data_IF_943910955785
#
_entry.id   IF_943910955785
#
_cell.length_a   1.000
_cell.length_b   1.000
_cell.length_c   1.000
_cell.angle_alpha   90.00
_cell.angle_beta   90.00
_cell.angle_gamma   90.00
#
_symmetry.space_group_name_H-M   'P 1'
#
loop_
_entity.id
_entity.type
_entity.pdbx_description
1 polymer ?
#
# COMPACT_ATOMS: atom_id res chain seq x y z
N UNK A 1 -13.64 -2.37 -10.35
CA UNK A 1 -13.82 -1.16 -9.32
C UNK A 1 -12.96 -0.78 -8.25
N UNK A 2 -12.77 0.21 -8.24
CA UNK A 2 -11.92 1.36 -7.74
C UNK A 2 -11.82 1.19 -6.23
N UNK A 3 -10.50 1.35 -5.32
CA UNK A 3 -10.46 0.93 -4.27
C UNK A 3 -9.31 1.69 -3.61
N UNK A 4 -9.60 2.12 -2.23
CA UNK A 4 -8.11 3.18 -1.76
C UNK A 4 -7.12 2.20 -1.41
N UNK A 5 -5.82 2.03 -1.72
CA UNK A 5 -4.58 1.44 -1.46
C UNK A 5 -3.58 2.40 -1.21
N UNK A 6 -2.93 2.14 0.27
CA UNK A 6 -1.53 2.45 0.27
C UNK A 6 -0.41 2.03 -0.49
N UNK A 7 0.37 3.41 -1.24
CA UNK A 7 1.31 3.07 -2.10
C UNK A 7 2.89 2.81 -1.30
N UNK A 8 3.44 1.64 -1.38
CA UNK A 8 4.23 1.53 -0.29
C UNK A 8 5.90 1.35 -1.88
N UNK A 9 7.08 1.58 -1.05
CA UNK A 9 8.12 0.83 -1.22
C UNK A 9 7.93 -0.70 -1.35
N UNK A 10 9.20 -1.73 -1.48
CA UNK A 10 8.93 -2.90 -1.00
C UNK A 10 9.88 -3.19 0.36
N UNK A 11 10.86 -2.06 0.52
CA UNK A 11 11.60 -2.11 1.83
C UNK A 11 10.16 -1.62 3.36
N UNK A 12 9.51 -0.21 2.54
CA UNK A 12 8.03 -0.10 3.78
C UNK A 12 7.17 -1.49 3.46
N UNK A 13 6.85 -2.17 2.92
CA UNK A 13 6.10 -3.79 3.10
C UNK A 13 6.59 -4.30 3.68
N UNK A 14 8.36 -4.22 3.88
CA UNK A 14 8.89 -5.67 4.61
C UNK A 14 8.80 -4.97 6.02
N UNK A 15 8.83 -3.90 6.58
CA UNK A 15 8.52 -3.05 7.48
C UNK A 15 7.50 -3.11 8.53
N UNK A 16 6.29 -2.86 7.65
CA UNK A 16 5.22 -3.15 7.99
C UNK A 16 4.54 -4.56 8.39
N UNK A 17 5.16 -5.75 7.78
CA UNK A 17 5.15 -7.14 7.94
C UNK A 17 5.98 -7.36 8.84
N UNK A 18 7.05 -7.24 9.43
CA UNK A 18 7.94 -7.24 10.59
C UNK A 18 7.12 -6.98 11.61
N UNK A 19 6.69 -5.73 11.81
CA UNK A 19 5.63 -5.04 12.75
C UNK A 19 4.49 -6.23 13.19
N UNK A 20 3.73 -6.70 12.14
CA UNK A 20 2.78 -7.20 12.22
C UNK A 20 2.71 -8.69 13.03
N UNK A 21 4.02 -9.40 12.52
CA UNK A 21 4.21 -10.64 13.20
C UNK A 21 3.48 -11.49 12.19
N UNK A 22 3.24 -12.48 13.08
CA UNK A 22 2.09 -13.65 12.74
C UNK A 22 0.31 -13.32 11.98
N UNK A 23 -0.11 -11.99 12.73
CA UNK A 23 -0.50 -11.26 11.97
C UNK A 23 -1.12 -10.82 10.44
N UNK A 24 0.15 -11.30 9.80
CA UNK A 24 0.32 -10.67 8.42
C UNK A 24 -0.70 -11.30 7.56
N UNK A 25 -1.71 -11.88 7.91
CA UNK A 25 -3.07 -12.12 6.74
C UNK A 25 -4.11 -11.34 7.15
N UNK A 26 -3.70 -10.35 7.61
CA UNK A 26 -4.39 -8.54 7.51
C UNK A 26 -3.91 -7.87 6.35
N UNK A 27 -2.51 -8.24 5.76
CA UNK A 27 -1.92 -7.14 4.64
C UNK A 27 -1.86 -8.40 3.54
N UNK A 28 -2.95 -8.18 2.70
CA UNK A 28 -2.70 -8.53 1.70
C UNK A 28 -1.87 -7.16 0.55
N UNK A 29 -0.76 -7.53 0.69
CA UNK A 29 -0.28 -6.82 0.23
C UNK A 29 0.01 -7.41 -1.66
N UNK A 30 0.08 -5.97 -2.53
CA UNK A 30 -0.34 -6.91 -4.52
C UNK A 30 0.77 -5.66 -4.89
N UNK A 31 1.17 -6.16 -6.28
CA UNK A 31 1.92 -5.29 -6.82
C UNK A 31 1.23 -4.54 -7.91
N UNK A 32 2.14 -3.51 -8.26
CA UNK A 32 1.48 -2.70 -9.14
C UNK A 32 1.95 -3.13 -10.76
N UNK A 33 1.38 -3.53 -11.41
CA UNK A 33 1.84 -4.49 -12.83
C UNK A 33 0.51 -3.83 -13.69
N UNK A 34 0.33 -2.48 -13.87
CA UNK A 34 0.36 -1.98 -15.56
C UNK A 34 1.80 -1.95 -16.00
N UNK A 35 1.57 -2.05 -17.02
CA UNK A 35 3.04 -1.22 -18.06
C UNK A 35 2.81 -0.23 -18.18
N UNK A 36 1.62 0.64 -17.87
CA UNK A 36 1.45 2.24 -17.70
C UNK A 36 0.65 2.88 -16.50
N UNK A 37 0.83 2.37 -15.39
CA UNK A 37 0.24 3.16 -13.93
C UNK A 37 0.27 4.78 -14.19
N UNK A 38 1.49 5.11 -14.41
CA UNK A 38 2.06 6.68 -15.04
C UNK A 38 2.43 7.25 -13.82
N UNK A 39 1.24 7.59 -12.73
CA UNK A 39 1.35 8.26 -11.51
C UNK A 39 -0.02 7.82 -10.69
N UNK A 40 -0.36 7.85 -9.75
CA UNK A 40 -1.58 7.97 -9.27
C UNK A 40 -1.45 9.11 -8.55
N UNK A 41 -2.80 9.97 -7.88
CA UNK A 41 -2.84 11.02 -7.13
C UNK A 41 -2.58 10.74 -5.70
N UNK A 42 -1.93 11.13 -4.45
CA UNK A 42 -1.96 11.22 -2.88
C UNK A 42 -3.01 11.75 -2.90
N UNK A 43 -3.47 10.71 -2.05
CA UNK A 43 -5.16 11.91 -1.00
C UNK A 43 -5.09 11.34 0.25
N UNK A 44 -3.86 11.07 1.16
CA UNK A 44 -3.10 11.54 1.86
C UNK A 44 -2.79 12.64 2.56
N UNK A 45 -3.62 13.35 3.53
CA UNK A 45 -2.78 14.42 3.73
C UNK A 45 -1.83 14.52 4.96
N UNK A 46 -1.72 13.46 5.38
CA UNK A 46 -0.73 12.84 6.59
C UNK A 46 0.37 12.37 5.78
N UNK A 47 0.65 12.47 4.42
CA UNK A 47 1.74 11.73 4.07
C UNK A 47 2.96 12.04 4.11
N UNK A 48 3.97 11.96 4.52
CA UNK A 48 5.39 12.94 5.08
C UNK A 48 6.08 13.09 4.00
N UNK A 49 6.23 12.24 3.07
CA UNK A 49 7.29 12.88 1.53
C UNK A 49 6.03 13.70 0.38
N UNK A 50 4.63 13.97 0.82
CA UNK A 50 3.63 14.17 -0.91
C UNK A 50 2.51 14.70 0.02
N UNK A 51 2.30 16.29 -0.62
CA UNK A 51 1.41 16.57 -0.06
C UNK A 51 -0.16 16.08 -0.81
N UNK A 52 -1.25 16.53 -0.25
CA UNK A 52 -2.73 15.78 -1.06
C UNK A 52 -2.61 16.45 -2.48
N UNK A 53 -2.74 15.64 -3.48
CA UNK A 53 -3.13 15.71 -4.93
C UNK A 53 -1.68 16.24 -5.26
N UNK A 54 -0.21 15.25 -4.65
CA UNK A 54 0.95 15.43 -5.32
C UNK A 54 0.69 13.96 -6.40
N UNK A 55 1.60 13.80 -7.33
CA UNK A 55 1.69 12.46 -8.16
C UNK A 55 2.58 11.80 -7.43
N UNK A 56 1.99 10.26 -7.48
CA UNK A 56 2.69 9.02 -6.71
C UNK A 56 3.27 8.23 -8.12
N UNK A 57 4.90 8.13 -7.62
CA UNK A 57 5.07 7.04 -9.01
C UNK A 57 4.61 5.70 -8.19
N UNK A 58 3.77 4.89 -9.60
CA UNK A 58 2.99 3.76 -9.03
C UNK A 58 4.05 2.48 -9.71
N UNK A 59 4.74 2.94 -10.70
CA UNK A 59 5.67 1.68 -11.17
C UNK A 59 6.88 1.39 -10.15
N UNK A 60 6.76 -0.40 -10.31
CA UNK A 60 7.94 -0.81 -9.12
C UNK A 60 7.41 -0.59 -7.42
N UNK A 61 5.93 -0.19 -7.27
CA UNK A 61 5.66 0.17 -5.97
C UNK A 61 4.53 -1.19 -5.77
N UNK A 62 4.51 -1.61 -4.22
CA UNK A 62 3.49 -2.02 -3.76
C UNK A 62 2.29 -1.72 -2.97
N UNK A 63 1.37 -2.25 -3.11
CA UNK A 63 -0.03 -1.97 -2.29
C UNK A 63 -0.77 -2.39 -1.28
N UNK A 64 -1.15 -1.78 -0.41
CA UNK A 64 -1.89 -2.75 0.33
C UNK A 64 -3.03 -2.30 0.89
N UNK A 65 -4.61 -2.24 0.47
CA UNK A 65 -5.86 -1.89 1.03
C UNK A 65 -5.79 -1.16 2.33
N UNK A 66 -6.22 0.11 2.27
CA UNK A 66 -6.53 1.25 2.93
C UNK A 66 -7.21 1.05 4.26
N UNK A 67 -8.10 -0.03 3.95
CA UNK A 67 -9.32 -0.74 5.18
C UNK A 67 -7.98 -1.20 6.15
N UNK A 68 -7.05 -1.83 6.40
CA UNK A 68 -6.50 -2.75 7.00
C UNK A 68 -5.89 -1.59 8.30
N UNK A 69 -6.29 -0.32 8.19
CA UNK A 69 -6.07 0.87 9.67
C UNK A 69 -7.03 0.21 10.61
N UNK A 70 -8.43 0.44 9.91
CA UNK A 70 -9.41 0.10 10.70
C UNK A 70 -9.58 -1.40 11.38
N UNK A 71 -8.44 -2.20 11.01
CA UNK A 71 -8.69 -3.37 11.75
C UNK A 71 -8.35 -3.59 13.31
N UNK A 72 -8.83 -3.73 14.27
CA UNK A 72 -8.50 -3.76 15.35
C UNK A 72 -7.47 -4.56 15.64
N UNK A 73 -6.92 -5.79 15.11
CA UNK A 73 -5.82 -6.68 15.15
C UNK A 73 -4.37 -5.87 14.67
N UNK A 74 -4.51 -5.20 13.83
CA UNK A 74 -3.41 -4.74 13.02
C UNK A 74 -2.36 -3.84 14.07
N UNK A 75 -1.10 -3.90 14.08
CA UNK A 75 -0.46 -3.56 15.25
C UNK A 75 0.24 -1.99 15.02
N UNK A 76 -0.15 -1.56 15.72
CA UNK A 76 -0.16 0.18 16.28
C UNK A 76 0.52 0.77 15.67
N UNK A 77 2.07 0.09 15.37
CA UNK A 77 3.55 1.04 15.08
C UNK A 77 3.41 0.46 13.12
N UNK A 78 2.83 -0.73 12.56
CA UNK A 78 2.27 -0.98 11.18
C UNK A 78 0.96 0.34 10.97
N UNK A 79 0.13 0.21 11.92
CA UNK A 79 -0.61 1.01 11.70
C UNK A 79 -0.03 2.96 11.22
N UNK A 80 0.72 2.99 11.87
CA UNK A 80 1.46 4.38 12.14
C UNK A 80 1.87 4.58 11.13
N UNK A 81 3.10 3.33 10.54
CA UNK A 81 3.55 3.82 9.65
C UNK A 81 2.68 3.79 8.20
N UNK A 82 1.88 2.93 7.95
CA UNK A 82 0.66 3.03 6.96
C UNK A 82 0.54 5.22 7.20
N UNK A 83 -0.54 5.08 8.10
CA UNK A 83 -1.12 6.26 8.15
C UNK A 83 -0.21 7.78 7.81
N UNK A 84 1.61 7.46 7.43
CA UNK A 84 2.36 7.96 6.94
C UNK A 84 2.86 8.30 5.62
N UNK A 85 2.41 7.15 4.94
CA UNK A 85 2.76 6.60 3.55
C UNK A 85 1.21 7.06 2.44
N UNK A 86 1.99 7.61 1.27
CA UNK A 86 0.60 8.39 0.52
C UNK A 86 -0.78 7.02 -0.03
N UNK A 87 -1.59 7.33 -0.03
CA UNK A 87 -2.52 6.30 -0.67
C UNK A 87 -3.73 6.98 -1.75
N UNK A 88 -4.19 6.03 -2.63
CA UNK A 88 -4.67 6.44 -4.13
C UNK A 88 -5.15 6.01 -4.24
N UNK A 89 -6.70 6.08 -4.76
CA UNK A 89 -7.48 5.28 -5.73
C UNK A 89 -7.51 4.77 -6.86
N UNK A 90 -7.29 3.37 -6.65
CA UNK A 90 -6.92 2.69 -8.15
C UNK A 90 -7.94 1.44 -8.37
N UNK A 91 -7.83 1.18 -9.94
CA UNK A 91 -8.89 0.38 -10.20
C UNK A 91 -8.04 -1.25 -10.12
N UNK A 92 -8.64 -2.46 -9.49
CA UNK A 92 -8.10 -3.60 -9.37
C UNK A 92 -7.53 -4.32 -9.88
N UNK A 93 -8.02 -3.80 -11.64
CA UNK A 93 -7.49 -4.14 -12.70
C UNK A 93 -5.71 -3.28 -12.66
N UNK A 94 -5.61 -2.65 -11.82
CA UNK A 94 -4.13 -1.76 -11.71
C UNK A 94 -3.31 -2.34 -10.51
N UNK A 95 -3.58 -3.65 -10.19
CA UNK A 95 -2.85 -4.18 -9.25
C UNK A 95 -2.88 -5.94 -9.57
N UNK A 96 -1.70 -6.53 -9.20
CA UNK A 96 -1.91 -8.27 -9.60
C UNK A 96 -1.41 -8.17 -7.91
N UNK A 97 -1.92 -9.49 -7.96
CA UNK A 97 -1.16 -10.63 -7.12
C UNK A 97 0.36 -10.77 -7.05
N UNK A 98 1.00 -10.64 -6.20
CA UNK A 98 2.22 -10.69 -5.78
C UNK A 98 2.52 -12.42 -6.44
N UNK A 99 3.30 -12.42 -7.11
CA UNK A 99 3.63 -13.75 -7.51
C UNK A 99 3.91 -14.58 -6.17
N UNK A 100 3.22 -15.84 -6.00
CA UNK A 100 3.02 -16.51 -4.94
C UNK A 100 4.40 -17.24 -4.93
N UNK A 101 5.54 -16.63 -3.44
CA UNK A 101 6.34 -17.62 -3.62
C UNK A 101 6.32 -18.30 -2.91
N UNK A 102 5.97 -19.56 -4.61
CA UNK A 102 6.10 -21.30 -4.72
C UNK A 102 7.65 -20.91 -5.42
N UNK A 103 8.58 -21.22 -4.33
CA UNK A 103 9.71 -21.99 -3.94
C UNK A 103 10.70 -21.63 -3.72
#
# INVERSE_FOLDING_TARGET
MMMNWFVLTLSQKSAVEAFNGTASGLIDARAIDNATPGAGINLNDAADAFAPGDPVTLTGMEVVPKRVVDDPDQAAEAKALLLTLPWCSLENETIFAPPSSED
#
